data_IF_284594060260
#
_entry.id   IF_284594060260
#
_cell.length_a   1.000
_cell.length_b   1.000
_cell.length_c   1.000
_cell.angle_alpha   90.00
_cell.angle_beta   90.00
_cell.angle_gamma   90.00
#
_symmetry.space_group_name_H-M   'P 1'
#
loop_
_entity.id
_entity.type
_entity.pdbx_description
1 polymer ?
#
# COMPACT_ATOMS: atom_id res chain seq x y z
N UNK A 1 -0.78 25.58 12.15
CA UNK A 1 0.01 24.27 11.18
C UNK A 1 -0.74 24.66 10.17
N UNK A 2 0.23 24.96 9.15
CA UNK A 2 -0.46 25.45 7.03
C UNK A 2 -0.59 23.88 6.97
N UNK A 3 -2.09 23.52 7.01
CA UNK A 3 -2.59 22.56 6.28
C UNK A 3 -2.71 22.59 4.87
N UNK A 4 -2.35 21.37 4.27
CA UNK A 4 -2.38 21.37 2.75
C UNK A 4 -3.45 20.93 2.27
N UNK A 5 -3.75 22.09 1.24
CA UNK A 5 -5.17 22.20 0.67
C UNK A 5 -5.75 21.36 -0.53
N UNK A 6 -6.50 21.11 -0.64
CA UNK A 6 -7.04 19.62 -1.70
C UNK A 6 -6.91 20.58 -3.16
N UNK A 7 -6.25 21.50 -3.66
CA UNK A 7 -6.37 22.19 -4.67
C UNK A 7 -4.54 21.83 -4.98
N UNK A 8 -3.90 21.82 -3.93
CA UNK A 8 -2.60 21.90 -4.23
C UNK A 8 -2.13 20.55 -3.75
N UNK A 9 -3.05 19.05 -4.06
CA UNK A 9 -2.86 18.23 -4.36
C UNK A 9 -2.13 17.24 -5.24
N UNK A 10 -2.44 17.70 -6.57
CA UNK A 10 -1.89 17.64 -7.81
C UNK A 10 -0.43 17.23 -7.81
N UNK A 11 -0.13 18.99 -7.73
CA UNK A 11 1.30 19.50 -7.55
C UNK A 11 2.41 18.98 -6.98
N UNK A 12 1.35 18.68 -5.40
CA UNK A 12 2.43 17.47 -4.17
C UNK A 12 2.58 16.12 -5.21
N UNK A 13 1.49 15.66 -5.11
CA UNK A 13 1.96 13.91 -6.31
C UNK A 13 2.62 13.72 -6.54
N UNK A 14 2.96 14.92 -7.77
CA UNK A 14 4.20 14.91 -8.64
C UNK A 14 5.66 15.42 -7.95
N UNK A 15 5.54 15.68 -6.95
CA UNK A 15 7.08 15.89 -5.62
C UNK A 15 6.90 14.68 -4.99
N UNK A 16 5.85 14.16 -4.18
CA UNK A 16 5.85 12.37 -3.84
C UNK A 16 6.73 11.67 -4.54
N UNK A 17 6.26 11.80 -5.80
CA UNK A 17 6.62 10.77 -6.97
C UNK A 17 8.16 10.99 -7.69
N UNK A 18 8.43 11.83 -7.23
CA UNK A 18 9.95 12.41 -7.45
C UNK A 18 10.79 12.02 -6.32
N UNK A 19 10.71 11.95 -4.89
CA UNK A 19 10.65 11.40 -3.69
C UNK A 19 10.54 10.32 -3.73
N UNK A 20 10.03 9.47 -3.85
CA UNK A 20 9.53 7.87 -4.16
C UNK A 20 10.27 7.24 -5.12
N UNK A 21 11.10 7.73 -6.13
CA UNK A 21 11.79 7.36 -6.93
C UNK A 21 13.22 7.51 -6.40
N UNK A 22 13.68 8.75 -6.05
CA UNK A 22 14.89 8.58 -5.25
C UNK A 22 14.97 8.19 -4.02
N UNK A 23 13.91 7.51 -3.22
CA UNK A 23 13.78 6.46 -2.29
C UNK A 23 14.10 5.14 -2.75
N UNK A 24 13.23 4.86 -3.84
CA UNK A 24 13.65 3.32 -4.55
C UNK A 24 15.13 3.06 -5.37
N UNK A 25 15.91 4.36 -5.43
CA UNK A 25 17.06 3.98 -6.05
C UNK A 25 18.11 3.47 -4.32
N UNK A 26 17.82 4.27 -3.67
CA UNK A 26 18.77 3.92 -2.22
C UNK A 26 18.93 2.24 -2.11
N UNK A 27 16.84 2.04 -2.18
CA UNK A 27 16.86 0.44 -1.45
C UNK A 27 17.70 -0.10 -3.16
N UNK A 28 17.71 -0.20 -4.26
CA UNK A 28 18.21 -0.76 -5.37
C UNK A 28 19.86 -0.29 -4.90
N UNK A 29 20.23 0.77 -4.48
CA UNK A 29 21.43 0.75 -4.41
C UNK A 29 22.31 -0.32 -3.59
N UNK A 30 21.56 -0.79 -2.65
CA UNK A 30 21.94 -2.23 -2.04
C UNK A 30 21.23 -3.16 -2.52
N UNK A 31 20.29 -3.06 -2.74
CA UNK A 31 19.48 -4.53 -3.64
C UNK A 31 20.77 -4.81 -4.70
N UNK A 32 21.74 -4.24 -5.52
CA UNK A 32 22.07 -4.83 -6.38
C UNK A 32 23.66 -5.27 -5.80
N UNK A 33 24.39 -5.34 -4.56
CA UNK A 33 25.07 -6.02 -3.58
C UNK A 33 25.21 -7.19 -3.80
N UNK A 34 25.73 -7.87 -3.60
CA UNK A 34 26.26 -9.18 -3.55
C UNK A 34 26.16 -9.24 -1.99
N UNK A 35 24.46 -9.31 -1.05
CA UNK A 35 24.55 -9.98 0.25
C UNK A 35 24.52 -11.05 0.28
N UNK A 36 25.08 -11.85 1.22
CA UNK A 36 24.93 -13.38 1.73
C UNK A 36 23.59 -12.77 3.05
N UNK A 37 22.44 -13.60 2.79
CA UNK A 37 21.66 -13.47 3.74
C UNK A 37 21.50 -14.16 4.83
N UNK A 38 23.05 -13.52 5.83
CA UNK A 38 23.40 -14.15 6.66
C UNK A 38 22.27 -13.58 7.75
N UNK A 39 21.80 -14.35 8.75
CA UNK A 39 20.68 -14.16 9.45
C UNK A 39 21.46 -13.54 11.09
N UNK A 40 20.52 -12.21 11.28
CA UNK A 40 20.52 -11.73 12.13
C UNK A 40 22.01 -10.82 13.05
N UNK A 41 22.06 -9.67 12.73
CA UNK A 41 22.44 -8.47 13.97
C UNK A 41 22.01 -7.26 13.17
N UNK A 42 21.76 -6.16 13.89
CA UNK A 42 21.36 -4.70 13.42
C UNK A 42 21.73 -4.30 12.11
N UNK A 43 22.82 -4.99 11.17
CA UNK A 43 23.37 -4.47 10.41
C UNK A 43 23.34 -5.10 8.83
N UNK A 44 22.19 -5.55 8.86
CA UNK A 44 21.81 -6.50 7.65
C UNK A 44 21.27 -5.53 6.43
N UNK A 45 21.46 -6.33 5.14
CA UNK A 45 21.44 -4.92 3.93
C UNK A 45 19.85 -4.96 3.76
N UNK A 46 19.16 -5.63 4.28
CA UNK A 46 17.70 -5.23 4.25
C UNK A 46 17.80 -3.86 5.18
N UNK A 47 18.14 -3.55 6.51
CA UNK A 47 18.25 -3.11 7.69
C UNK A 47 18.68 -1.28 6.93
N UNK A 48 20.05 -1.78 6.00
CA UNK A 48 19.96 -0.73 5.32
C UNK A 48 19.85 0.18 4.42
N UNK A 49 18.67 -0.64 3.94
CA UNK A 49 18.05 -0.44 2.19
C UNK A 49 16.70 0.20 2.84
N UNK A 50 16.30 -0.02 3.97
CA UNK A 50 15.08 0.63 4.72
C UNK A 50 15.95 1.72 5.11
N UNK A 51 16.56 1.84 6.03
CA UNK A 51 16.86 3.50 6.64
C UNK A 51 17.27 4.07 5.50
N UNK A 52 18.21 3.35 4.11
CA UNK A 52 18.40 4.63 3.15
C UNK A 52 17.08 5.17 2.81
N UNK A 53 16.34 4.49 2.34
CA UNK A 53 14.78 5.08 1.87
C UNK A 53 14.36 5.94 2.86
N UNK A 54 14.26 5.62 4.34
CA UNK A 54 13.45 6.16 5.24
C UNK A 54 14.12 7.50 5.28
N UNK A 55 15.35 7.47 5.62
CA UNK A 55 16.17 8.54 5.76
C UNK A 55 15.99 9.77 4.42
N UNK A 56 15.90 9.41 3.06
CA UNK A 56 15.78 9.87 1.84
C UNK A 56 14.11 10.32 2.16
N UNK A 57 13.23 10.02 2.29
CA UNK A 57 11.75 10.01 2.34
C UNK A 57 11.72 11.38 3.63
N UNK A 58 11.83 10.82 4.79
CA UNK A 58 11.90 12.00 5.92
C UNK A 58 12.44 13.10 5.82
N UNK A 59 13.60 13.24 5.03
CA UNK A 59 14.31 14.14 4.89
C UNK A 59 13.78 14.97 3.98
N UNK A 60 13.24 14.98 2.70
CA UNK A 60 12.54 15.42 1.63
C UNK A 60 11.05 16.10 2.20
N UNK A 61 10.23 15.43 2.58
CA UNK A 61 8.97 15.32 3.21
C UNK A 61 8.91 16.72 4.25
N UNK A 62 10.08 17.07 5.24
CA UNK A 62 10.47 18.10 5.95
C UNK A 62 10.77 19.01 5.85
N UNK A 63 11.44 19.33 4.11
CA UNK A 63 11.83 20.20 3.57
C UNK A 63 10.41 20.99 3.03
N UNK A 64 10.04 20.07 2.19
CA UNK A 64 8.34 20.26 1.17
C UNK A 64 7.54 20.34 2.04
N UNK A 65 7.36 19.94 3.31
CA UNK A 65 6.28 20.43 4.47
C UNK A 65 6.33 20.32 6.00
N UNK A 66 6.93 21.29 6.29
CA UNK A 66 8.33 21.25 7.53
C UNK A 66 7.46 21.33 8.56
N UNK A 67 5.73 21.33 8.36
CA UNK A 67 4.67 21.41 9.61
C UNK A 67 3.90 20.22 9.28
N UNK A 68 3.97 19.06 8.58
CA UNK A 68 3.17 18.47 8.58
C UNK A 68 4.32 17.25 9.04
N UNK A 69 3.35 16.43 10.16
CA UNK A 69 4.30 15.15 10.74
C UNK A 69 4.57 13.98 9.99
N UNK A 70 5.58 13.30 10.31
CA UNK A 70 5.94 11.56 9.90
C UNK A 70 5.47 10.82 10.47
N UNK A 71 5.02 9.59 10.20
CA UNK A 71 4.94 8.71 10.53
C UNK A 71 5.32 7.37 9.69
N UNK A 72 6.57 7.03 10.35
CA UNK A 72 7.02 5.80 9.51
C UNK A 72 7.05 4.62 9.97
N UNK A 73 7.16 3.36 9.48
CA UNK A 73 7.77 1.75 10.08
C UNK A 73 8.69 1.98 10.78
N UNK A 74 9.89 2.73 10.00
CA UNK A 74 11.02 3.00 10.81
C UNK A 74 11.63 3.91 12.16
N UNK A 75 10.56 4.45 12.46
CA UNK A 75 9.90 5.41 13.72
C UNK A 75 8.97 5.20 14.12
N UNK A 76 8.21 4.32 14.08
CA UNK A 76 6.62 4.42 14.78
C UNK A 76 6.59 4.74 16.10
N UNK A 77 7.28 5.19 17.35
CA UNK A 77 7.38 5.06 18.55
C UNK A 77 6.68 6.29 19.32
N UNK A 78 6.26 6.98 18.26
CA UNK A 78 5.34 8.39 18.48
C UNK A 78 4.30 7.21 19.14
N UNK A 79 3.43 8.59 20.80
CA UNK A 79 2.71 7.68 21.18
C UNK A 79 1.31 8.25 20.70
N UNK A 80 0.20 7.14 20.81
CA UNK A 80 -1.42 7.92 20.52
C UNK A 80 -1.88 8.87 20.45
N UNK A 81 -1.40 9.05 22.10
CA UNK A 81 -1.87 10.53 22.84
C UNK A 81 -1.18 11.49 22.48
N UNK A 82 0.17 11.42 21.16
CA UNK A 82 0.57 12.84 20.59
C UNK A 82 0.64 12.53 19.07
N UNK A 83 0.15 11.42 18.58
CA UNK A 83 -0.95 11.30 16.95
C UNK A 83 -2.30 11.73 16.86
N UNK A 84 -2.75 11.01 17.91
CA UNK A 84 -4.17 11.53 17.46
C UNK A 84 -4.84 12.86 17.64
N UNK A 85 -3.70 13.92 17.91
CA UNK A 85 -4.02 15.49 17.65
C UNK A 85 -3.56 15.83 16.30
N UNK A 86 -2.94 15.14 15.23
CA UNK A 86 -2.53 14.98 14.01
C UNK A 86 -3.73 15.69 12.93
N UNK A 87 -3.87 16.64 12.44
CA UNK A 87 -4.61 16.68 11.57
C UNK A 87 -4.56 15.85 9.82
N UNK A 88 -3.36 16.61 9.83
CA UNK A 88 -2.31 15.64 8.69
C UNK A 88 -1.14 15.19 9.19
N UNK A 89 -0.89 13.91 8.59
CA UNK A 89 0.39 14.05 8.78
C UNK A 89 0.91 12.80 7.33
N UNK A 90 1.95 12.73 7.58
CA UNK A 90 2.58 11.38 6.15
C UNK A 90 2.75 10.35 6.95
N UNK A 91 2.21 9.12 6.56
CA UNK A 91 1.94 7.86 6.72
C UNK A 91 3.05 7.41 5.49
N UNK A 92 4.54 6.72 6.05
CA UNK A 92 5.46 5.87 5.29
C UNK A 92 5.35 4.13 5.33
N UNK A 93 5.98 3.61 4.77
CA UNK A 93 6.58 2.56 4.11
C UNK A 93 7.53 2.35 3.64
N UNK A 94 8.88 2.56 3.88
CA UNK A 94 10.17 3.04 3.24
C UNK A 94 10.74 1.30 2.05
N UNK A 95 9.99 0.48 2.98
CA UNK A 95 10.31 -0.68 1.56
C UNK A 95 9.24 -1.82 2.01
N UNK A 96 8.45 -1.72 1.77
CA UNK A 96 7.25 -2.53 2.02
C UNK A 96 7.56 -4.46 1.14
N UNK A 97 7.59 -5.42 1.78
CA UNK A 97 7.74 -6.70 1.26
C UNK A 97 9.53 -6.67 1.23
N UNK A 98 9.88 -6.49 2.49
CA UNK A 98 11.41 -7.58 3.29
C UNK A 98 11.35 -8.63 2.99
N UNK A 99 10.72 -9.65 2.63
CA UNK A 99 10.66 -11.06 2.34
C UNK A 99 10.92 -11.14 0.73
N UNK A 100 10.67 -10.58 0.21
CA UNK A 100 10.40 -9.78 -1.12
C UNK A 100 11.99 -9.52 -1.59
N UNK A 101 12.16 -8.50 -1.39
CA UNK A 101 13.52 -7.63 -1.37
C UNK A 101 14.73 -9.03 -0.62
N UNK A 102 14.68 -9.77 0.37
CA UNK A 102 15.56 -10.68 0.87
C UNK A 102 15.38 -11.99 -0.55
N UNK A 103 14.42 -12.64 -0.90
CA UNK A 103 14.34 -13.48 -2.36
C UNK A 103 14.72 -13.21 -3.06
N UNK A 104 14.94 -11.76 -3.46
CA UNK A 104 15.33 -11.50 -5.02
C UNK A 104 14.62 -11.28 -6.12
N UNK A 105 13.06 -11.24 -5.36
CA UNK A 105 12.25 -11.75 -6.83
C UNK A 105 11.74 -9.91 -7.67
N UNK A 106 12.11 -9.15 -6.55
CA UNK A 106 11.72 -7.87 -7.00
C UNK A 106 10.63 -7.28 -6.46
N UNK A 107 9.55 -7.96 -5.98
CA UNK A 107 8.16 -7.59 -5.79
C UNK A 107 7.97 -6.87 -4.24
N UNK A 108 8.69 -5.73 -3.85
CA UNK A 108 9.13 -4.55 -2.62
C UNK A 108 8.60 -3.42 -3.60
N UNK A 109 8.18 -2.80 -3.03
CA UNK A 109 7.84 -0.73 -2.86
C UNK A 109 8.14 -0.41 -2.08
N UNK A 110 7.89 1.38 -2.44
CA UNK A 110 7.54 2.55 -1.33
C UNK A 110 6.34 2.66 -0.90
N UNK A 111 6.08 2.92 -0.02
CA UNK A 111 4.45 3.74 -0.03
C UNK A 111 4.42 5.14 0.91
N UNK A 112 3.98 5.76 0.21
CA UNK A 112 4.03 7.31 0.72
C UNK A 112 2.48 7.77 0.75
N UNK A 113 1.93 7.75 1.78
CA UNK A 113 0.27 8.49 1.64
C UNK A 113 0.40 9.67 3.04
N UNK A 114 -0.83 10.98 2.53
CA UNK A 114 -0.72 11.89 3.20
C UNK A 114 -2.69 11.40 4.00
N UNK A 115 -2.42 11.37 5.03
CA UNK A 115 -3.62 11.68 5.91
C UNK A 115 -4.14 12.22 6.58
N UNK A 116 -5.25 12.88 6.01
CA UNK A 116 -6.32 13.95 6.93
C UNK A 116 -6.96 12.90 7.46
N UNK A 117 -7.48 13.54 8.43
CA UNK A 117 -7.87 13.38 9.82
C UNK A 117 -7.77 11.41 10.29
N UNK A 118 -8.82 10.98 9.93
CA UNK A 118 -8.94 9.37 9.74
C UNK A 118 -8.82 8.71 8.30
N UNK A 119 -8.48 9.63 7.08
CA UNK A 119 -8.88 9.34 5.52
C UNK A 119 -7.13 9.37 5.15
N UNK A 120 -6.85 8.75 3.92
CA UNK A 120 -5.94 8.87 2.95
C UNK A 120 -6.57 9.79 1.63
N UNK A 121 -5.90 10.48 1.89
CA UNK A 121 -6.17 11.96 0.51
C UNK A 121 -5.32 11.88 -0.58
N UNK A 122 -3.57 11.17 -0.20
CA UNK A 122 -3.02 11.22 -1.52
C UNK A 122 -2.17 9.72 -0.75
N UNK A 123 -1.82 9.14 -2.19
CA UNK A 123 -1.15 8.25 -2.30
C UNK A 123 -0.09 8.01 -3.17
N UNK A 124 1.08 7.33 -3.14
CA UNK A 124 1.71 7.23 -4.39
C UNK A 124 2.71 5.70 -3.61
N UNK A 125 3.24 4.61 -4.79
CA UNK A 125 3.67 3.48 -4.55
C UNK A 125 4.30 3.18 -5.74
N UNK A 126 5.74 3.20 -5.47
CA UNK A 126 6.83 2.82 -6.37
C UNK A 126 7.20 1.73 -6.39
N UNK A 127 7.09 1.11 -7.20
CA UNK A 127 7.91 -0.48 -6.98
C UNK A 127 9.67 -0.42 -8.01
N UNK A 128 10.68 -0.33 -7.05
CA UNK A 128 11.97 0.36 -7.31
C UNK A 128 12.29 -0.97 -8.98
N UNK A 129 12.44 -1.87 -8.93
CA UNK A 129 12.87 -2.79 -9.54
C UNK A 129 12.59 -2.41 -11.31
N UNK A 130 11.14 -2.58 -11.07
CA UNK A 130 9.81 -2.32 -12.70
C UNK A 130 10.13 -0.78 -13.26
N UNK A 131 10.30 -0.07 -12.23
CA UNK A 131 10.35 1.50 -12.59
C UNK A 131 8.61 1.63 -12.11
N UNK A 132 7.87 1.35 -12.13
CA UNK A 132 6.35 1.40 -12.45
C UNK A 132 6.05 2.30 -10.72
N UNK A 133 5.19 3.14 -10.99
CA UNK A 133 4.49 3.69 -10.21
C UNK A 133 2.70 3.82 -10.14
N UNK A 134 2.10 4.07 -8.98
CA UNK A 134 0.70 4.47 -9.15
C UNK A 134 0.65 5.04 -8.05
N UNK A 135 -0.09 6.42 -8.69
CA UNK A 135 -0.28 7.86 -7.92
C UNK A 135 -1.46 7.70 -7.44
N UNK A 136 -2.40 8.50 -6.70
CA UNK A 136 -3.55 9.62 -6.88
C UNK A 136 -3.64 10.16 -5.73
N UNK A 137 -4.51 11.59 -5.90
CA UNK A 137 -5.37 12.21 -4.86
C UNK A 137 -6.36 12.47 -4.99
N UNK A 138 -7.09 12.76 -3.66
CA UNK A 138 -8.88 12.84 -3.48
C UNK A 138 -9.51 14.13 -5.28
N UNK A 139 -10.34 13.26 -5.61
CA UNK A 139 -10.72 14.75 -6.47
C UNK A 139 -10.04 14.39 -8.17
N UNK A 140 -8.59 13.59 -8.19
CA UNK A 140 -7.98 13.92 -9.05
C UNK A 140 -7.56 12.60 -9.94
N UNK A 141 -8.17 11.30 -9.14
CA UNK A 141 -8.28 10.22 -9.81
C UNK A 141 -6.75 9.01 -9.78
N UNK A 142 -6.91 8.03 -10.19
CA UNK A 142 -6.07 7.07 -10.14
C UNK A 142 -5.10 7.04 -10.87
N UNK A 143 -3.56 7.12 -11.33
CA UNK A 143 -2.30 6.37 -12.55
C UNK A 143 -1.58 5.76 -12.05
N UNK A 144 -1.03 5.32 -13.21
CA UNK A 144 0.04 4.55 -13.12
C UNK A 144 1.46 5.02 -14.36
N UNK A 145 2.01 5.11 -13.72
CA UNK A 145 3.01 5.71 -14.52
C UNK A 145 4.20 4.42 -14.68
N UNK A 146 4.72 4.65 -16.00
CA UNK A 146 5.56 3.10 -16.46
C UNK A 146 6.89 3.77 -16.81
N UNK A 147 8.28 3.07 -16.53
CA UNK A 147 9.52 3.63 -16.77
C UNK A 147 9.91 4.02 -17.87
N UNK A 148 9.14 4.22 -19.25
CA UNK A 148 9.41 4.52 -20.42
C UNK A 148 9.00 6.40 -20.40
N UNK A 149 8.64 6.97 -19.18
CA UNK A 149 7.62 7.81 -18.90
C UNK A 149 6.35 8.02 -19.64
N UNK A 150 5.51 7.34 -19.67
CA UNK A 150 4.19 7.19 -20.02
C UNK A 150 3.15 7.15 -18.55
N UNK A 151 2.57 8.00 -18.57
CA UNK A 151 1.02 8.64 -17.49
C UNK A 151 -0.09 7.67 -18.22
N UNK A 152 -0.52 6.84 -17.43
CA UNK A 152 -2.17 6.44 -17.98
C UNK A 152 -2.98 6.35 -16.38
N UNK A 153 -4.49 6.69 -17.05
CA UNK A 153 -5.55 6.57 -16.01
C UNK A 153 -5.88 5.71 -15.94
N UNK A 154 -5.96 4.94 -14.43
CA UNK A 154 -6.11 3.53 -14.50
C UNK A 154 -7.52 3.46 -13.56
N UNK A 155 -8.71 2.37 -13.81
CA UNK A 155 -9.58 2.31 -13.27
C UNK A 155 -10.04 0.73 -12.59
N UNK A 156 -10.52 0.55 -11.65
CA UNK A 156 -10.95 -0.31 -11.48
C UNK A 156 -11.84 -1.43 -12.80
N UNK A 157 -11.76 -3.07 -12.37
CA UNK A 157 -13.08 -3.99 -13.40
C UNK A 157 -14.17 -3.42 -13.06
N UNK A 158 -15.36 -4.11 -13.98
CA UNK A 158 -16.16 -4.84 -12.83
C UNK A 158 -16.41 -6.56 -12.66
N UNK A 159 -16.81 -6.64 -11.99
CA UNK A 159 -16.75 -8.46 -11.45
C UNK A 159 -17.19 -9.44 -12.65
N UNK A 160 -17.12 -10.30 -12.72
CA UNK A 160 -17.59 -11.19 -13.91
C UNK A 160 -17.95 -12.79 -12.70
N UNK A 161 -19.05 -13.39 -12.10
CA UNK A 161 -18.98 -13.96 -11.24
C UNK A 161 -18.12 -15.80 -11.95
N UNK A 162 -18.18 -15.67 -12.84
CA UNK A 162 -18.04 -17.08 -13.92
C UNK A 162 -16.50 -16.85 -13.87
N UNK A 163 -15.75 -15.64 -13.79
CA UNK A 163 -13.75 -15.48 -14.38
C UNK A 163 -13.76 -14.17 -13.35
N UNK A 164 -13.61 -14.92 -11.94
CA UNK A 164 -12.71 -14.35 -10.41
C UNK A 164 -11.30 -14.55 -10.52
N UNK A 165 -10.72 -13.43 -10.86
CA UNK A 165 -9.04 -13.67 -10.45
C UNK A 165 -9.09 -12.44 -9.11
N UNK A 166 -8.52 -13.34 -8.30
CA UNK A 166 -8.20 -12.76 -7.05
C UNK A 166 -6.99 -12.41 -6.97
N UNK A 167 -5.97 -11.17 -6.42
CA UNK A 167 -4.64 -10.98 -6.00
C UNK A 167 -4.65 -12.09 -4.49
N UNK A 168 -3.43 -12.58 -4.38
CA UNK A 168 -2.90 -13.65 -3.70
C UNK A 168 -1.52 -13.29 -2.72
N UNK A 169 -1.47 -13.76 -2.06
CA UNK A 169 -0.02 -13.38 -1.41
C UNK A 169 0.88 -14.74 -1.49
N UNK A 170 1.78 -14.53 -1.91
CA UNK A 170 3.03 -15.30 -2.43
C UNK A 170 3.19 -16.02 -0.67
N UNK A 171 3.78 -15.34 0.03
CA UNK A 171 4.24 -15.80 0.92
C UNK A 171 3.15 -15.66 2.64
N UNK A 172 1.97 -15.20 2.27
CA UNK A 172 0.80 -15.49 3.63
C UNK A 172 -0.10 -15.63 3.28
N UNK A 173 -0.28 -17.51 2.95
CA UNK A 173 -1.12 -18.08 2.48
C UNK A 173 -1.62 -18.09 4.22
N UNK A 174 -3.11 -18.30 4.44
CA UNK A 174 -3.60 -18.82 5.57
C UNK A 174 -5.27 -19.88 5.79
N UNK A 175 -5.39 -20.51 6.60
CA UNK A 175 -6.90 -21.08 5.98
C UNK A 175 -7.85 -20.50 5.89
N UNK A 176 -7.91 -19.60 6.55
CA UNK A 176 -9.35 -18.56 5.79
C UNK A 176 -8.91 -17.86 4.35
N UNK A 177 -7.88 -17.65 4.23
CA UNK A 177 -7.73 -17.25 2.92
C UNK A 177 -8.14 -18.74 1.43
N UNK A 178 -7.75 -19.23 2.19
CA UNK A 178 -7.99 -20.60 0.93
C UNK A 178 -9.30 -21.15 1.33
N UNK A 179 -10.37 -21.11 2.52
CA UNK A 179 -11.63 -21.46 2.49
C UNK A 179 -12.06 -20.27 1.45
N UNK A 180 -11.87 -18.88 1.92
CA UNK A 180 -12.70 -18.50 0.75
C UNK A 180 -12.20 -18.26 -0.68
N UNK A 181 -10.98 -18.65 -0.96
CA UNK A 181 -10.86 -18.96 -2.56
C UNK A 181 -11.51 -20.42 -2.99
N UNK A 182 -11.78 -21.23 -2.10
CA UNK A 182 -13.04 -22.60 -2.41
C UNK A 182 -14.19 -22.26 -2.22
N UNK A 183 -14.26 -21.00 -1.79
CA UNK A 183 -15.74 -20.50 -1.99
C UNK A 183 -16.44 -19.90 -3.05
N UNK A 184 -15.31 -19.99 -3.90
CA UNK A 184 -15.47 -19.56 -5.52
C UNK A 184 -15.55 -20.50 -6.44
N UNK A 185 -16.26 -20.26 -7.79
CA UNK A 185 -15.93 -21.44 -8.85
C UNK A 185 -14.80 -21.09 -9.17
N UNK A 186 -13.86 -21.71 -9.47
CA UNK A 186 -12.86 -21.94 -10.52
C UNK A 186 -11.98 -20.22 -10.44
N UNK A 187 -11.56 -19.78 -9.63
CA UNK A 187 -11.20 -18.64 -9.57
C UNK A 187 -9.74 -18.86 -9.64
N UNK A 188 -9.35 -17.38 -10.72
CA UNK A 188 -7.75 -17.38 -10.56
C UNK A 188 -6.78 -16.98 -9.99
N UNK A 189 -5.57 -17.00 -9.59
CA UNK A 189 -5.00 -16.09 -8.51
C UNK A 189 -3.71 -16.23 -8.73
N UNK A 190 -3.48 -14.25 -8.87
CA UNK A 190 -2.33 -14.23 -9.13
C UNK A 190 -1.74 -14.05 -7.89
N UNK A 191 -0.27 -14.58 -8.07
CA UNK A 191 0.59 -14.66 -6.33
C UNK A 191 1.46 -13.74 -6.62
N UNK A 192 1.15 -12.27 -5.87
CA UNK A 192 2.63 -11.39 -5.84
C UNK A 192 2.89 -10.57 -4.75
N UNK A 193 4.11 -10.17 -4.32
CA UNK A 193 4.26 -9.65 -2.89
C UNK A 193 3.95 -8.14 -2.69
N UNK A 194 4.25 -7.80 -1.56
CA UNK A 194 3.92 -6.12 -1.39
C UNK A 194 2.98 -5.81 -1.39
N UNK A 195 2.68 -4.00 -1.85
CA UNK A 195 1.52 -3.62 -2.10
C UNK A 195 1.28 -3.43 -3.59
N UNK A 196 2.39 -4.53 -4.36
CA UNK A 196 1.08 -4.86 -5.72
C UNK A 196 -0.05 -5.32 -5.96
N UNK A 197 -0.48 -6.22 -4.85
CA UNK A 197 -1.81 -6.40 -5.02
C UNK A 197 -2.65 -5.45 -5.04
N UNK A 198 -2.72 -4.23 -3.96
CA UNK A 198 -3.61 -3.46 -4.15
C UNK A 198 -3.77 -2.51 -6.09
N UNK A 199 -2.71 -2.63 -6.36
CA UNK A 199 -2.39 -1.73 -7.63
C UNK A 199 -2.93 -2.81 -9.08
N UNK A 200 -3.08 -4.20 -8.90
CA UNK A 200 -3.65 -5.28 -9.43
C UNK A 200 -4.88 -4.70 -9.42
N UNK A 201 -5.66 -4.75 -7.87
CA UNK A 201 -7.36 -4.16 -8.20
C UNK A 201 -7.42 -2.38 -8.76
N UNK A 202 -6.85 -1.82 -8.33
CA UNK A 202 -6.57 -0.55 -8.45
C UNK A 202 -6.35 -0.87 -10.25
N UNK A 203 -6.06 -1.14 -11.10
CA UNK A 203 -5.67 -1.18 -12.57
C UNK A 203 -6.61 -2.06 -13.22
N UNK A 204 -7.35 -2.60 -12.40
CA UNK A 204 -9.08 -3.39 -12.88
C UNK A 204 -8.12 -4.84 -13.58
N UNK A 205 -7.02 -5.40 -13.37
CA UNK A 205 -6.51 -6.60 -13.77
C UNK A 205 -6.91 -8.12 -12.39
N UNK A 206 -7.35 -7.66 -10.95
CA UNK A 206 -7.43 -8.21 -10.18
C UNK A 206 -8.91 -7.78 -9.82
N UNK A 207 -10.02 -8.69 -9.01
CA UNK A 207 -11.23 -8.36 -9.17
C UNK A 207 -11.27 -8.02 -7.37
N UNK A 208 -10.69 -8.52 -6.77
CA UNK A 208 -10.25 -8.68 -5.37
C UNK A 208 -8.92 -8.96 -4.52
N UNK A 209 -8.73 -8.46 -3.56
CA UNK A 209 -7.66 -8.56 -2.65
C UNK A 209 -8.24 -8.63 -1.67
N UNK A 210 -8.82 -10.70 -0.66
CA UNK A 210 -8.41 -10.28 0.82
C UNK A 210 -7.48 -10.50 1.20
N UNK A 211 -7.32 -9.73 2.78
CA UNK A 211 -5.97 -10.30 3.44
C UNK A 211 -6.63 -10.49 5.07
N UNK A 212 -6.48 -11.38 5.54
CA UNK A 212 -6.83 -12.14 6.56
C UNK A 212 -5.88 -12.67 7.84
N UNK A 213 -4.10 -11.92 7.14
CA UNK A 213 -3.46 -11.98 8.00
C UNK A 213 -3.36 -10.50 8.46
N UNK A 214 -2.02 -10.28 9.75
CA UNK A 214 -1.82 -9.08 10.38
C UNK A 214 -0.94 -7.99 8.79
N UNK A 215 -1.39 -7.05 8.94
CA UNK A 215 -0.66 -5.66 8.79
C UNK A 215 -0.72 -4.60 9.30
N UNK A 216 0.06 -3.51 8.92
CA UNK A 216 0.06 -2.17 9.46
C UNK A 216 -0.81 -0.83 8.67
N UNK A 217 -0.77 -0.06 9.24
CA UNK A 217 -1.10 0.76 8.30
C UNK A 217 -0.80 1.47 7.40
N UNK A 218 0.63 2.10 7.56
CA UNK A 218 1.41 2.18 6.66
C UNK A 218 1.55 0.81 4.94
N UNK A 219 1.43 -0.02 5.62
CA UNK A 219 1.17 -1.15 4.19
C UNK A 219 -0.14 -0.67 3.41
N UNK A 220 -0.99 -0.25 4.00
CA UNK A 220 -2.11 0.21 3.30
C UNK A 220 -2.32 1.41 3.07
N UNK A 221 -2.26 2.38 3.45
CA UNK A 221 -2.88 3.83 3.46
C UNK A 221 -2.61 4.79 1.68
N UNK A 222 -1.30 4.31 1.42
CA UNK A 222 -1.41 5.04 -0.24
C UNK A 222 -2.05 4.34 -1.23
N UNK A 223 -2.02 2.74 -1.26
CA UNK A 223 -3.31 2.12 -1.90
C UNK A 223 -4.42 1.88 -1.79
N UNK A 224 -4.47 3.08 -0.34
CA UNK A 224 -6.22 3.03 -0.47
C UNK A 224 -6.60 4.46 -0.98
N UNK A 225 -5.85 5.44 -0.89
CA UNK A 225 -6.05 6.93 -2.38
C UNK A 225 -6.31 6.16 -3.07
N UNK A 226 -5.33 5.56 -3.79
CA UNK A 226 -5.14 4.14 -5.23
C UNK A 226 -6.33 3.73 -5.75
N UNK A 227 -6.46 3.32 -4.88
CA UNK A 227 -7.81 1.83 -5.25
C UNK A 227 -8.84 2.68 -5.07
N UNK A 228 -9.56 3.96 -4.56
CA UNK A 228 -10.45 4.37 -4.07
C UNK A 228 -10.87 5.74 -4.95
N UNK A 229 -9.56 6.35 -5.74
CA UNK A 229 -9.53 7.21 -6.90
C UNK A 229 -10.16 6.48 -8.25
N UNK A 230 -8.94 4.70 -8.29
CA UNK A 230 -9.37 3.62 -9.13
C UNK A 230 -10.65 3.54 -9.40
N UNK A 231 -11.85 4.02 -7.96
CA UNK A 231 -13.48 3.54 -8.36
C UNK A 231 -13.88 2.15 -7.39
N UNK A 232 -12.91 1.57 -6.73
CA UNK A 232 -13.19 0.19 -5.95
C UNK A 232 -12.90 0.69 -3.99
N UNK A 233 -12.83 -0.19 -3.15
CA UNK A 233 -13.08 0.52 -2.06
C UNK A 233 -12.19 -0.64 -1.32
N UNK A 234 -11.88 0.21 -0.27
CA UNK A 234 -10.76 -0.96 1.00
C UNK A 234 -11.74 -0.90 2.04
N UNK A 235 -12.04 -2.15 2.76
CA UNK A 235 -12.97 -2.34 3.88
C UNK A 235 -12.65 -3.67 4.66
N UNK A 236 -12.84 -3.23 6.11
CA UNK A 236 -13.08 -4.56 6.94
C UNK A 236 -14.06 -5.41 6.36
N UNK A 237 -13.87 -7.12 7.26
CA UNK A 237 -15.00 -7.85 6.78
C UNK A 237 -16.84 -7.78 7.25
N UNK A 238 -16.65 -6.39 7.62
CA UNK A 238 -17.95 -5.99 7.97
C UNK A 238 -18.25 -4.78 7.02
N UNK A 239 -17.45 -4.41 6.28
CA UNK A 239 -17.05 -3.36 5.04
C UNK A 239 -17.19 -2.09 5.73
N UNK A 240 -16.97 -2.32 6.95
CA UNK A 240 -16.41 -0.86 7.44
C UNK A 240 -15.42 -0.01 6.41
N UNK A 241 -15.30 0.98 5.91
CA UNK A 241 -13.72 1.56 5.19
C UNK A 241 -12.86 1.39 6.53
N UNK A 242 -11.57 1.65 5.80
CA UNK A 242 -10.63 1.72 6.62
C UNK A 242 -10.32 3.07 7.07
N UNK A 243 -9.27 3.14 8.42
CA UNK A 243 -9.54 4.69 8.64
C UNK A 243 -8.37 4.29 9.30
N UNK A 244 -7.51 5.47 9.83
CA UNK A 244 -5.78 5.56 10.17
C UNK A 244 -6.10 6.17 11.48
N UNK A 245 -5.20 5.94 12.33
CA UNK A 245 -4.78 6.90 13.77
C UNK A 245 -5.99 6.75 14.61
N UNK A 246 -6.88 5.73 14.88
CA UNK A 246 -7.95 5.89 15.83
C UNK A 246 -7.61 5.09 17.12
N UNK A 247 -6.02 4.34 17.36
CA UNK A 247 -6.07 3.53 18.29
C UNK A 247 -4.44 3.29 18.51
N UNK A 248 -4.01 2.79 19.66
CA UNK A 248 -2.75 2.56 20.22
C UNK A 248 -1.68 1.66 19.28
N UNK A 249 -2.51 0.25 18.79
CA UNK A 249 -2.07 -0.05 17.71
C UNK A 249 -2.02 0.36 16.03
N UNK A 250 -1.24 0.30 15.57
CA UNK A 250 -1.13 0.43 14.00
C UNK A 250 -1.63 -0.65 13.23
N UNK A 251 -1.99 -2.04 13.31
CA UNK A 251 -2.61 -2.87 12.90
C UNK A 251 -3.46 -2.72 12.20
N UNK A 252 -3.70 -3.01 11.32
CA UNK A 252 -5.13 -3.00 10.91
C UNK A 252 -6.12 -4.45 11.16
N UNK A 253 -7.67 -4.08 10.89
CA UNK A 253 -8.11 -5.49 10.76
C UNK A 253 -7.90 -6.35 9.60
N UNK A 254 -8.56 -7.53 9.72
CA UNK A 254 -8.34 -8.71 8.20
C UNK A 254 -9.57 -7.31 7.23
N UNK A 255 -8.90 -7.40 6.38
CA UNK A 255 -10.09 -6.50 5.17
C UNK A 255 -9.95 -6.73 3.72
N UNK A 256 -10.89 -6.56 2.88
CA UNK A 256 -10.74 -6.69 1.56
C UNK A 256 -10.59 -5.31 0.73
N UNK A 257 -9.79 -5.76 -0.47
CA UNK A 257 -9.98 -4.68 -1.04
C UNK A 257 -10.46 -4.75 -2.59
N UNK A 258 -11.30 -4.04 -2.94
CA UNK A 258 -12.89 -4.46 -3.99
C UNK A 258 -12.45 -3.94 -5.18
N UNK A 259 -12.80 -4.31 -6.51
CA UNK A 259 -12.88 -3.24 -7.49
C UNK A 259 -14.23 -2.96 -7.75
N UNK A 260 -15.00 -4.08 -7.67
CA UNK A 260 -16.38 -3.88 -8.07
C UNK A 260 -17.22 -3.81 -7.20
N UNK A 261 -17.68 -2.43 -6.29
CA UNK A 261 -18.53 -2.15 -5.09
C UNK A 261 -19.89 -2.57 -5.27
N UNK A 262 -20.86 -3.01 -6.56
CA UNK A 262 -21.84 -3.55 -6.28
C UNK A 262 -22.13 -4.98 -6.60
N UNK A 263 -20.85 -6.12 -7.04
CA UNK A 263 -20.74 -6.81 -6.46
C UNK A 263 -20.68 -7.98 -5.15
N UNK A 264 -21.43 -8.68 -4.85
CA UNK A 264 -22.07 -9.16 -3.25
C UNK A 264 -21.30 -9.52 -3.05
N UNK A 265 -19.97 -9.43 -2.68
CA UNK A 265 -18.62 -10.63 -1.65
C UNK A 265 -19.26 -10.41 -0.65
N UNK A 266 -20.40 -10.21 -0.06
CA UNK A 266 -20.37 -10.69 1.22
C UNK A 266 -21.11 -12.29 1.66
N UNK A 267 -21.73 -12.61 1.00
CA UNK A 267 -22.51 -13.99 0.12
C UNK A 267 -21.05 -14.65 0.69
N UNK A 268 -20.05 -14.55 0.12
CA UNK A 268 -18.80 -15.43 0.65
C UNK A 268 -17.90 -15.33 1.55
N UNK A 269 -18.56 -14.49 2.18
CA UNK A 269 -17.50 -14.41 3.35
C UNK A 269 -18.67 -14.54 4.31
N UNK A 270 -19.55 -15.09 4.25
CA UNK A 270 -20.76 -15.56 5.16
C UNK A 270 -20.71 -17.35 5.15
N UNK A 271 -20.49 -17.72 4.16
CA UNK A 271 -20.09 -19.22 4.40
C UNK A 271 -18.80 -19.50 5.31
N UNK A 272 -17.54 -18.46 5.65
CA UNK A 272 -16.61 -18.94 6.51
C UNK A 272 -17.22 -18.54 8.02
N UNK A 273 -18.15 -17.85 8.44
CA UNK A 273 -18.74 -18.36 9.72
C UNK A 273 -19.71 -19.34 10.30
N UNK A 274 -19.71 -19.91 9.23
CA UNK A 274 -20.96 -20.95 9.25
C UNK A 274 -19.68 -22.65 9.34
N UNK A 275 -18.87 -22.67 8.54
CA UNK A 275 -17.87 -23.64 8.74
C UNK A 275 -16.75 -23.92 9.52
#
# INVERSE_FOLDING_TARGET
MNKIKHHELEELTAEILKISYEAGERILDVYETDFLVENKEDNSPLTAADMAAHNTICEQLTKLTPSIPILSEESSHISFSDRQRWEQYWLVDPLDGTREFIKRNGEFSVNIALIEGRSSILGVIHIPVTDISYSASINNGAYKHESNGDKSKIFVKRTNANAITIAGSRSHGNQRLQDFIDSLTDPEVLSVGSSLKFCLVAEGTADIYPRFGPTSEWDTAAAQAIVEEAGGMIVDTNYKRLVYNTKESLLNPAFLVIADKQFDWAHYLENERNS
#
